data_IF_032154196324
#
_entry.id   IF_032154196324
#
_cell.length_a   1.000
_cell.length_b   1.000
_cell.length_c   1.000
_cell.angle_alpha   90.00
_cell.angle_beta   90.00
_cell.angle_gamma   90.00
#
_symmetry.space_group_name_H-M   'P 1'
#
loop_
_entity.id
_entity.type
_entity.pdbx_description
1 polymer ?
#
# COMPACT_ATOMS: atom_id res chain seq x y z
N UNK A 1 33.57 -16.43 14.95
CA UNK A 1 32.56 -17.36 13.85
C UNK A 1 31.11 -16.87 14.15
N UNK A 2 30.93 -17.48 15.58
CA UNK A 2 29.02 -17.16 16.23
C UNK A 2 28.18 -15.86 16.20
N UNK A 3 29.62 -14.81 16.37
CA UNK A 3 28.88 -13.57 16.49
C UNK A 3 28.57 -12.83 15.22
N UNK A 4 29.70 -13.10 13.95
CA UNK A 4 28.93 -13.06 12.84
C UNK A 4 27.73 -13.57 11.86
N UNK A 5 27.67 -15.02 12.36
CA UNK A 5 26.47 -15.67 12.05
C UNK A 5 25.38 -15.39 12.62
N UNK A 6 25.45 -14.66 14.10
CA UNK A 6 24.56 -13.75 14.53
C UNK A 6 23.92 -12.90 13.88
N UNK A 7 25.31 -12.19 13.49
CA UNK A 7 24.83 -10.57 13.18
C UNK A 7 24.28 -10.89 11.87
N UNK A 8 24.52 -11.87 11.13
CA UNK A 8 23.83 -11.89 9.70
C UNK A 8 22.73 -12.39 9.77
N UNK A 9 22.36 -13.46 10.56
CA UNK A 9 21.18 -13.83 10.45
C UNK A 9 20.32 -12.42 11.05
N UNK A 10 20.42 -11.51 11.86
CA UNK A 10 19.97 -10.71 12.20
C UNK A 10 19.65 -9.44 11.55
N UNK A 11 20.55 -9.43 10.62
CA UNK A 11 20.59 -8.39 9.30
C UNK A 11 19.34 -9.02 8.26
N UNK A 12 19.52 -10.27 8.24
CA UNK A 12 18.51 -10.61 7.07
C UNK A 12 17.11 -10.60 7.47
N UNK A 13 16.99 -10.88 9.05
CA UNK A 13 16.00 -10.95 9.95
C UNK A 13 15.02 -9.60 9.97
N UNK A 14 15.80 -8.50 9.68
CA UNK A 14 15.70 -7.22 9.81
C UNK A 14 15.03 -6.71 8.27
N UNK A 15 15.79 -6.96 7.42
CA UNK A 15 15.25 -6.76 5.73
C UNK A 15 14.06 -7.63 5.72
N UNK A 16 14.01 -8.81 6.04
CA UNK A 16 12.70 -9.46 5.19
C UNK A 16 11.42 -9.11 6.08
N UNK A 17 11.82 -8.43 7.52
CA UNK A 17 10.66 -8.30 8.44
C UNK A 17 10.76 -6.57 8.14
N UNK A 18 11.18 -5.96 7.78
CA UNK A 18 10.87 -4.11 7.12
C UNK A 18 10.33 -4.53 5.53
N UNK A 19 10.68 -5.59 4.66
CA UNK A 19 10.09 -6.19 3.43
C UNK A 19 8.91 -6.19 3.85
N UNK A 20 8.20 -7.46 4.85
CA UNK A 20 7.01 -7.70 5.19
C UNK A 20 5.81 -6.53 5.76
N UNK A 21 6.69 -5.88 6.76
CA UNK A 21 6.05 -4.54 7.26
C UNK A 21 5.48 -3.85 6.45
N UNK A 22 5.97 -3.57 5.47
CA UNK A 22 5.79 -2.41 4.36
C UNK A 22 4.89 -2.95 3.31
N UNK A 23 4.76 -4.22 3.18
CA UNK A 23 3.95 -4.56 2.30
C UNK A 23 2.73 -5.08 3.15
N UNK A 24 3.00 -5.08 4.17
CA UNK A 24 1.38 -5.44 5.15
C UNK A 24 0.98 -3.92 5.66
N UNK A 25 1.03 -3.11 5.29
CA UNK A 25 1.01 -1.33 5.64
C UNK A 25 0.30 -1.33 4.56
N UNK A 26 0.48 -1.45 2.98
CA UNK A 26 -0.32 -1.08 1.26
C UNK A 26 -0.63 -2.37 1.16
N UNK A 27 -1.85 -3.35 1.40
CA UNK A 27 -2.08 -5.08 1.40
C UNK A 27 -2.72 -4.65 -0.13
N UNK A 28 -3.25 -3.50 -0.59
CA UNK A 28 -3.59 -2.73 -1.53
C UNK A 28 -2.91 -3.16 -2.83
N UNK A 29 -1.31 -1.86 -2.60
CA UNK A 29 -0.27 -1.65 -4.00
C UNK A 29 0.52 -3.30 -3.48
N UNK A 30 0.75 -3.84 -2.37
CA UNK A 30 1.12 -5.36 -2.95
C UNK A 30 0.30 -6.06 -3.63
N UNK A 31 -0.99 -6.09 -3.66
CA UNK A 31 -1.78 -6.83 -4.47
C UNK A 31 -1.57 -6.71 -5.98
N UNK A 32 -1.40 -5.19 -6.03
CA UNK A 32 -1.04 -4.62 -7.50
C UNK A 32 0.44 -5.78 -8.24
N UNK A 33 1.27 -5.33 -7.33
CA UNK A 33 2.87 -5.71 -7.93
C UNK A 33 2.29 -7.62 -7.57
N UNK A 34 1.73 -8.20 -7.26
CA UNK A 34 1.09 -9.44 -7.17
C UNK A 34 0.86 -9.83 -8.75
N UNK A 35 -0.71 -9.09 -8.69
CA UNK A 35 -1.34 -8.90 -9.97
C UNK A 35 -0.22 -8.92 -11.26
N UNK A 36 0.62 -7.85 -11.38
CA UNK A 36 1.93 -7.89 -12.35
C UNK A 36 2.49 -9.45 -12.49
N UNK A 37 3.32 -9.23 -11.36
CA UNK A 37 3.98 -10.90 -11.67
C UNK A 37 3.12 -11.91 -12.19
N UNK A 38 1.78 -12.04 -11.27
CA UNK A 38 0.75 -13.46 -12.50
C UNK A 38 0.61 -12.88 -14.01
N UNK A 39 0.54 -11.49 -14.37
CA UNK A 39 0.30 -11.09 -15.64
C UNK A 39 1.56 -11.92 -16.52
N UNK A 40 3.02 -11.29 -15.46
CA UNK A 40 4.53 -11.86 -16.20
C UNK A 40 4.00 -12.94 -16.66
N UNK A 41 4.23 -13.71 -15.45
CA UNK A 41 3.96 -15.09 -15.46
C UNK A 41 3.64 -16.31 -16.43
N UNK A 42 2.42 -15.53 -16.70
CA UNK A 42 1.03 -16.03 -17.68
C UNK A 42 0.23 -16.57 -16.88
N UNK A 43 0.23 -16.01 -15.44
CA UNK A 43 -1.15 -16.79 -14.78
C UNK A 43 -2.28 -15.87 -14.10
N UNK A 44 -2.41 -15.09 -15.19
CA UNK A 44 -3.79 -14.44 -15.07
C UNK A 44 -4.93 -14.86 -14.85
N UNK A 45 -5.44 -16.46 -14.60
CA UNK A 45 -6.26 -16.85 -13.92
C UNK A 45 -6.36 -16.68 -12.51
N UNK A 46 -4.93 -16.23 -12.04
CA UNK A 46 -5.06 -16.59 -10.50
C UNK A 46 -5.06 -15.28 -9.77
N UNK A 47 -5.17 -14.60 -11.08
CA UNK A 47 -5.79 -12.69 -10.17
C UNK A 47 -6.75 -12.87 -9.20
N UNK A 48 -7.75 -13.85 -9.19
CA UNK A 48 -8.83 -13.55 -7.78
C UNK A 48 -8.09 -14.09 -6.49
N UNK A 49 -6.91 -14.29 -6.68
CA UNK A 49 -6.32 -14.75 -5.40
C UNK A 49 -5.10 -13.87 -4.99
N UNK A 50 -4.82 -13.13 -6.43
CA UNK A 50 -3.79 -12.03 -5.97
C UNK A 50 -3.20 -11.55 -4.46
N UNK A 51 -4.92 -10.73 -3.63
CA UNK A 51 -4.75 -10.36 -2.30
C UNK A 51 -4.39 -10.94 -1.49
N UNK A 52 -4.80 -12.60 -1.32
CA UNK A 52 -4.51 -13.44 -0.48
C UNK A 52 -3.22 -14.11 -0.48
N UNK A 53 -2.42 -13.56 -1.73
CA UNK A 53 -1.14 -14.10 -2.38
C UNK A 53 -0.56 -13.47 -1.40
N UNK A 54 -0.35 -11.69 -1.94
CA UNK A 54 0.38 -10.58 -1.28
C UNK A 54 0.51 -10.82 0.31
N UNK A 55 -1.00 -10.79 0.93
CA UNK A 55 -0.72 -10.40 2.22
C UNK A 55 -0.14 -12.14 2.78
N UNK A 56 -0.67 -12.94 2.42
CA UNK A 56 0.15 -14.47 2.91
C UNK A 56 1.79 -14.09 2.88
N UNK A 57 2.45 -13.76 1.78
CA UNK A 57 3.45 -13.79 1.14
C UNK A 57 4.45 -12.39 2.43
N UNK A 58 3.78 -11.36 2.49
CA UNK A 58 3.94 -10.64 3.32
C UNK A 58 4.11 -10.75 4.89
N UNK A 59 3.19 -11.53 5.14
CA UNK A 59 3.38 -11.95 6.79
C UNK A 59 4.12 -13.08 6.86
N UNK A 60 4.14 -13.90 5.77
CA UNK A 60 5.19 -14.69 6.10
C UNK A 60 6.45 -14.57 6.43
N UNK A 61 6.67 -13.38 5.04
CA UNK A 61 8.29 -12.32 5.35
C UNK A 61 8.59 -11.78 6.63
N UNK A 62 7.29 -10.92 7.03
CA UNK A 62 7.30 -10.31 8.20
C UNK A 62 7.96 -11.37 9.15
N UNK A 63 7.12 -12.25 9.52
CA UNK A 63 6.81 -13.68 10.60
C UNK A 63 8.37 -14.39 10.61
N UNK A 64 8.92 -14.66 9.45
CA UNK A 64 10.67 -15.25 9.51
C UNK A 64 11.11 -14.26 9.47
N UNK A 65 11.34 -13.15 8.98
CA UNK A 65 11.99 -11.94 9.76
C UNK A 65 11.76 -11.72 10.98
N UNK A 66 10.91 -11.65 11.89
CA UNK A 66 10.34 -11.86 13.39
C UNK A 66 11.60 -13.13 13.94
N UNK A 67 11.47 -14.06 13.26
CA UNK A 67 11.81 -15.61 13.88
C UNK A 67 13.74 -15.15 13.76
N UNK A 68 13.83 -14.58 12.57
CA UNK A 68 15.30 -14.35 12.55
C UNK A 68 16.08 -13.67 13.44
N UNK A 69 14.87 -12.35 13.52
CA UNK A 69 15.45 -11.58 14.86
C UNK A 69 15.54 -12.13 16.38
N UNK A 70 14.13 -13.04 16.71
CA UNK A 70 14.30 -13.41 18.01
C UNK A 70 15.53 -14.45 18.21
N UNK A 71 15.44 -15.67 17.16
CA UNK A 71 16.44 -16.91 17.00
C UNK A 71 15.81 -17.78 17.40
N UNK A 72 14.14 -17.86 17.07
CA UNK A 72 13.17 -18.75 17.04
C UNK A 72 13.37 -19.70 15.91
N UNK A 73 12.93 -21.06 16.01
CA UNK A 73 12.95 -22.07 15.33
C UNK A 73 14.58 -21.72 14.30
N UNK A 74 15.69 -21.52 14.58
CA UNK A 74 16.57 -20.82 13.15
C UNK A 74 16.78 -22.11 12.39
N UNK A 75 16.66 -23.52 12.42
CA UNK A 75 17.38 -24.44 11.47
C UNK A 75 15.93 -24.29 10.39
N UNK A 76 14.45 -24.08 10.60
CA UNK A 76 13.43 -24.07 10.30
C UNK A 76 13.54 -22.59 8.80
N UNK A 77 13.38 -21.47 10.15
CA UNK A 77 13.75 -20.29 9.50
C UNK A 77 14.23 -19.90 8.71
N UNK A 78 15.79 -20.41 8.78
CA UNK A 78 16.81 -20.76 8.50
C UNK A 78 16.70 -20.79 6.71
N UNK A 79 16.25 -22.13 6.63
CA UNK A 79 15.79 -23.10 5.35
C UNK A 79 14.87 -22.10 4.84
N UNK A 80 13.60 -21.92 5.36
CA UNK A 80 12.37 -21.13 4.30
C UNK A 80 12.97 -19.92 4.10
N UNK A 81 13.94 -19.04 4.73
CA UNK A 81 14.65 -17.86 4.18
C UNK A 81 15.52 -18.12 3.02
N UNK A 82 16.31 -19.12 3.14
CA UNK A 82 17.05 -19.88 1.83
C UNK A 82 16.50 -19.74 0.74
N UNK A 83 15.27 -20.73 0.96
CA UNK A 83 14.97 -20.87 -0.34
C UNK A 83 13.38 -20.14 -0.97
N UNK A 84 12.93 -18.98 -0.29
CA UNK A 84 12.35 -17.77 -0.22
C UNK A 84 13.08 -16.78 -1.42
N UNK A 85 14.73 -16.82 -0.77
CA UNK A 85 15.94 -15.68 -1.14
C UNK A 85 16.13 -16.38 -2.71
N UNK A 86 16.46 -17.35 -2.63
CA UNK A 86 16.71 -18.43 -3.68
C UNK A 86 15.45 -18.08 -5.07
N UNK A 87 14.45 -18.29 -4.22
CA UNK A 87 13.52 -18.29 -5.36
C UNK A 87 13.27 -17.11 -5.60
N UNK A 88 13.11 -15.88 -4.97
CA UNK A 88 13.40 -14.20 -5.39
C UNK A 88 14.49 -13.96 -6.42
N UNK A 89 15.72 -14.12 -5.96
CA UNK A 89 17.11 -14.51 -6.75
C UNK A 89 16.50 -14.76 -8.50
N UNK A 90 16.04 -15.75 -8.15
CA UNK A 90 16.08 -16.43 -10.12
C UNK A 90 14.63 -16.02 -10.39
N UNK A 91 13.96 -15.45 -9.87
CA UNK A 91 12.43 -14.45 -10.18
C UNK A 91 12.98 -13.09 -10.66
N UNK A 92 13.86 -12.92 -10.14
CA UNK A 92 14.34 -11.39 -10.28
C UNK A 92 16.05 -10.92 -11.46
N UNK A 93 16.44 -12.24 -11.57
CA UNK A 93 17.48 -12.85 -12.91
C UNK A 93 16.44 -12.65 -14.13
N UNK A 94 15.04 -13.62 -14.04
CA UNK A 94 14.37 -13.74 -14.84
C UNK A 94 13.69 -12.18 -15.94
N UNK A 95 13.08 -11.23 -14.30
CA UNK A 95 12.85 -9.91 -14.65
C UNK A 95 14.24 -8.98 -15.10
N UNK A 96 15.00 -8.98 -14.83
CA UNK A 96 16.53 -8.07 -15.33
C UNK A 96 16.98 -8.85 -16.99
N UNK A 97 16.77 -9.98 -17.36
CA UNK A 97 17.17 -10.92 -18.28
C UNK A 97 15.64 -9.79 -19.35
N UNK A 98 14.31 -10.29 -19.39
CA UNK A 98 13.20 -9.98 -20.18
C UNK A 98 12.82 -8.13 -19.74
N UNK A 99 13.52 -7.53 -19.03
CA UNK A 99 13.35 -5.82 -18.54
C UNK A 99 12.39 -5.59 -19.00
N UNK A 100 10.83 -6.40 -18.13
CA UNK A 100 9.20 -5.47 -18.16
C UNK A 100 9.51 -3.93 -17.57
N UNK A 101 8.54 -3.20 -18.16
CA UNK A 101 7.86 -1.91 -17.15
C UNK A 101 6.69 -3.06 -16.32
N UNK A 102 7.48 -2.95 -15.30
CA UNK A 102 6.89 -3.60 -13.58
C UNK A 102 8.28 -2.97 -12.53
N UNK A 103 7.65 -2.64 -11.68
CA UNK A 103 8.54 -2.20 -10.28
C UNK A 103 8.60 -4.07 -9.48
N UNK A 104 9.68 -4.47 -8.66
CA UNK A 104 10.16 -5.25 -8.41
C UNK A 104 9.41 -5.65 -7.02
N UNK A 105 8.69 -4.68 -6.40
CA UNK A 105 7.56 -4.99 -5.13
C UNK A 105 8.30 -4.82 -3.97
N UNK A 106 9.78 -5.06 -4.16
CA UNK A 106 10.59 -5.75 -2.57
C UNK A 106 9.86 -5.92 -1.49
N UNK A 107 9.44 -4.17 -1.65
CA UNK A 107 9.52 -3.38 0.10
C UNK A 107 8.48 -2.25 0.14
N UNK A 108 7.29 -3.01 -1.18
CA UNK A 108 5.92 -1.91 -1.56
C UNK A 108 6.16 -0.67 -2.35
N UNK A 109 5.10 -0.02 -1.90
CA UNK A 109 5.66 1.37 -2.64
C UNK A 109 6.96 2.32 -2.42
N UNK A 110 7.36 1.75 -0.88
CA UNK A 110 8.38 3.06 -0.25
C UNK A 110 9.31 3.30 -0.93
N UNK A 111 9.94 1.85 -1.55
CA UNK A 111 11.49 1.62 -2.71
C UNK A 111 10.74 1.55 -3.69
N UNK A 112 11.10 1.83 -4.60
CA UNK A 112 11.51 1.46 -6.13
C UNK A 112 12.54 0.72 -6.61
N UNK A 113 12.84 -0.62 -6.68
CA UNK A 113 14.35 -0.95 -6.99
C UNK A 113 14.38 -1.03 -8.46
N UNK A 114 14.83 -1.07 -9.32
CA UNK A 114 15.66 -1.32 -10.23
C UNK A 114 15.72 -2.99 -10.68
N UNK A 115 15.56 -4.06 -11.57
CA UNK A 115 15.59 -5.34 -11.65
C UNK A 115 16.90 -5.94 -11.16
N UNK A 116 18.40 -4.76 -11.70
CA UNK A 116 19.79 -5.09 -11.49
C UNK A 116 19.62 -5.16 -9.67
N UNK A 117 19.25 -3.64 -9.12
CA UNK A 117 19.27 -3.31 -7.69
C UNK A 117 18.89 -4.21 -6.65
N UNK A 118 17.93 -5.04 -7.29
CA UNK A 118 17.18 -5.92 -6.31
C UNK A 118 17.72 -7.16 -6.68
N UNK A 119 18.35 -7.66 -7.95
CA UNK A 119 19.26 -8.65 -8.31
C UNK A 119 20.59 -9.06 -7.22
N UNK A 120 21.32 -7.81 -7.05
CA UNK A 120 22.19 -7.23 -6.26
C UNK A 120 21.82 -7.66 -4.66
N UNK A 121 21.14 -7.11 -4.38
CA UNK A 121 20.65 -7.36 -2.59
C UNK A 121 20.11 -8.10 -2.49
N UNK A 122 19.38 -9.35 -3.67
CA UNK A 122 19.14 -10.96 -3.27
C UNK A 122 20.70 -11.51 -3.43
N UNK A 123 21.43 -11.51 -4.35
CA UNK A 123 22.84 -12.07 -4.45
C UNK A 123 23.57 -11.77 -2.65
N UNK A 124 23.81 -10.24 -1.97
CA UNK A 124 24.35 -10.48 -1.02
C UNK A 124 23.27 -10.89 0.14
N UNK A 125 21.88 -11.39 0.24
CA UNK A 125 21.04 -12.01 1.10
C UNK A 125 21.04 -13.20 1.11
N UNK A 126 21.48 -13.94 -0.24
CA UNK A 126 21.75 -15.46 -0.36
C UNK A 126 23.88 -15.56 0.31
N UNK A 127 24.51 -14.34 0.22
CA UNK A 127 25.92 -14.64 0.42
C UNK A 127 25.54 -14.68 2.39
N UNK A 128 25.22 -13.73 2.85
CA UNK A 128 24.81 -13.38 4.32
C UNK A 128 23.68 -14.65 4.87
N UNK A 129 22.69 -15.39 4.19
CA UNK A 129 22.49 -16.60 4.50
C UNK A 129 23.09 -17.42 4.46
N UNK A 130 24.20 -17.81 3.74
CA UNK A 130 25.11 -19.13 3.62
C UNK A 130 26.49 -18.91 4.82
N UNK A 131 26.42 -17.46 5.30
CA UNK A 131 27.57 -17.15 6.44
C UNK A 131 26.66 -17.45 7.64
N UNK A 132 25.67 -17.23 7.56
CA UNK A 132 24.61 -17.36 9.03
C UNK A 132 24.38 -18.92 8.95
N UNK A 133 24.03 -19.61 8.24
CA UNK A 133 23.39 -21.01 8.38
C UNK A 133 24.36 -22.15 7.96
N UNK A 134 25.19 -22.05 7.10
CA UNK A 134 26.40 -23.08 6.62
C UNK A 134 27.21 -23.15 7.58
N UNK A 135 27.29 -24.32 8.11
CA UNK A 135 26.96 -25.67 8.38
C UNK A 135 25.73 -25.57 9.26
N UNK A 136 24.21 -25.97 8.80
CA UNK A 136 22.64 -26.00 9.61
C UNK A 136 22.95 -26.75 10.84
N UNK A 137 24.06 -27.70 11.14
CA UNK A 137 24.18 -28.36 12.23
C UNK A 137 24.73 -27.85 13.53
N UNK A 138 25.14 -26.43 13.49
CA UNK A 138 26.18 -25.66 14.21
C UNK A 138 25.47 -24.42 14.33
N UNK A 139 24.28 -24.33 14.67
CA UNK A 139 23.26 -23.22 14.94
C UNK A 139 23.22 -23.40 16.59
N UNK A 140 23.57 -22.45 17.77
CA UNK A 140 23.08 -22.30 18.99
C UNK A 140 21.39 -22.68 19.16
N UNK A 141 21.31 -22.86 20.36
CA UNK A 141 19.78 -22.84 20.66
C UNK A 141 19.83 -22.17 21.09
N UNK A 142 18.02 -21.50 21.20
CA UNK A 142 17.20 -20.28 20.87
C UNK A 142 17.04 -20.21 22.73
N UNK A 143 17.63 -19.50 23.20
CA UNK A 143 17.02 -18.70 24.34
C UNK A 143 15.64 -18.38 24.88
N UNK A 144 15.35 -19.20 26.05
CA UNK A 144 13.82 -19.54 26.38
C UNK A 144 12.75 -18.76 25.92
N UNK A 145 13.22 -17.57 26.46
CA UNK A 145 12.54 -16.00 26.70
C UNK A 145 12.03 -15.53 25.46
N UNK A 146 12.61 -16.10 24.30
CA UNK A 146 12.69 -15.54 23.01
C UNK A 146 11.47 -16.42 22.44
N UNK A 147 11.08 -17.38 22.73
CA UNK A 147 9.96 -18.70 22.79
C UNK A 147 8.33 -18.06 23.14
N UNK A 148 8.68 -16.43 23.88
CA UNK A 148 7.93 -15.56 24.77
C UNK A 148 7.57 -14.13 23.79
N UNK A 149 8.46 -13.73 23.53
CA UNK A 149 8.62 -12.63 22.61
C UNK A 149 8.00 -12.77 21.07
N UNK A 150 8.44 -13.63 20.50
CA UNK A 150 7.95 -13.53 19.15
C UNK A 150 6.97 -13.94 18.99
N UNK A 151 5.85 -14.75 19.86
CA UNK A 151 4.32 -14.83 19.88
C UNK A 151 4.21 -13.52 19.81
N UNK A 152 4.14 -12.38 20.80
CA UNK A 152 4.16 -11.54 20.75
C UNK A 152 4.32 -10.10 19.65
N UNK A 153 5.16 -10.52 18.95
CA UNK A 153 5.46 -9.79 17.79
C UNK A 153 4.35 -10.26 16.58
N UNK A 154 4.75 -11.56 16.45
CA UNK A 154 3.61 -12.37 15.90
C UNK A 154 2.50 -11.98 15.71
N UNK A 155 1.68 -11.77 16.58
CA UNK A 155 -0.23 -11.50 17.25
C UNK A 155 0.03 -9.87 16.68
N UNK A 156 1.19 -9.30 17.33
CA UNK A 156 1.27 -7.79 17.04
C UNK A 156 1.56 -7.84 15.28
N UNK A 157 2.22 -8.37 14.44
CA UNK A 157 2.34 -8.39 13.11
C UNK A 157 0.38 -8.74 12.37
N UNK A 158 0.22 -9.57 13.19
CA UNK A 158 -1.10 -10.34 12.27
C UNK A 158 -2.54 -9.09 12.74
N UNK A 159 -2.27 -8.25 13.72
CA UNK A 159 -3.48 -7.53 14.25
C UNK A 159 -3.17 -6.25 13.28
N UNK A 160 -1.69 -5.99 12.55
CA UNK A 160 -1.26 -4.66 11.98
C UNK A 160 -2.15 -5.49 10.66
N UNK A 161 -1.91 -6.45 9.95
CA UNK A 161 -2.37 -6.92 9.06
C UNK A 161 -3.71 -6.49 8.82
N UNK A 162 -4.54 -7.03 10.08
CA UNK A 162 -5.93 -6.90 9.98
C UNK A 162 -6.86 -5.34 10.01
N UNK A 163 -5.73 -4.38 10.85
CA UNK A 163 -5.74 -3.13 10.94
C UNK A 163 -5.83 -2.52 9.37
N UNK A 164 -4.61 -3.10 9.00
CA UNK A 164 -4.40 -2.34 7.46
C UNK A 164 -4.92 -2.66 6.44
N UNK A 165 -5.55 -4.01 6.68
CA UNK A 165 -7.29 -4.26 5.54
C UNK A 165 -7.96 -3.96 5.98
N UNK A 166 -7.99 -3.00 6.93
CA UNK A 166 -9.51 -2.26 6.92
C UNK A 166 -9.28 -1.03 6.62
N UNK A 167 -8.43 -0.50 6.83
CA UNK A 167 -8.27 1.19 6.73
C UNK A 167 -7.53 1.67 5.51
N UNK A 168 -7.13 2.72 5.23
CA UNK A 168 -6.30 2.94 4.23
C UNK A 168 -4.83 3.17 5.12
N UNK A 169 -3.44 2.90 4.26
CA UNK A 169 -2.22 3.31 4.55
C UNK A 169 -1.85 3.96 5.35
N UNK A 170 -1.47 3.61 6.78
CA UNK A 170 -1.14 5.05 8.15
C UNK A 170 0.27 5.83 6.89
N UNK A 171 0.84 4.97 6.18
CA UNK A 171 1.84 6.24 5.67
C UNK A 171 1.62 5.97 4.03
N UNK A 172 1.30 7.19 3.61
CA UNK A 172 1.26 6.90 1.61
C UNK A 172 2.61 7.09 1.24
N UNK A 173 3.07 5.91 0.61
CA UNK A 173 4.29 6.57 -0.38
C UNK A 173 3.59 6.44 -2.05
N UNK A 174 2.22 6.30 -2.20
CA UNK A 174 2.18 6.45 -3.49
C UNK A 174 2.39 7.86 -4.06
N UNK A 175 2.11 8.07 -5.26
CA UNK A 175 2.17 9.34 -6.39
C UNK A 175 1.40 10.75 -5.56
N UNK A 176 0.05 10.34 -5.39
CA UNK A 176 -1.08 10.37 -5.09
C UNK A 176 -1.04 10.69 -3.63
N UNK A 177 0.30 10.52 -2.74
CA UNK A 177 0.54 10.86 -0.75
C UNK A 177 -0.58 12.35 -1.09
N UNK A 178 -0.89 12.58 0.53
CA UNK A 178 -1.25 14.02 0.71
C UNK A 178 0.14 15.08 0.75
N UNK A 179 0.31 16.17 0.36
CA UNK A 179 1.36 17.06 0.04
C UNK A 179 1.61 17.31 -1.65
N UNK A 180 1.00 15.66 -2.35
CA UNK A 180 1.57 15.56 -3.69
C UNK A 180 0.37 16.84 -4.53
N UNK A 181 1.41 17.48 -5.10
CA UNK A 181 0.37 18.66 -6.28
C UNK A 181 0.15 17.73 -7.45
N UNK A 182 -1.53 18.02 -8.40
CA UNK A 182 -1.39 17.10 -9.33
C UNK A 182 -0.73 18.01 -10.66
N UNK A 183 -0.67 16.85 -11.67
CA UNK A 183 -0.32 17.40 -13.23
C UNK A 183 -1.33 17.43 -13.78
N UNK A 184 -1.34 17.73 -14.90
CA UNK A 184 -1.99 18.11 -16.12
C UNK A 184 -1.38 16.89 -17.14
N UNK A 185 -1.79 15.94 -17.75
CA UNK A 185 -1.22 14.76 -18.51
C UNK A 185 -0.47 15.89 -19.79
N UNK A 186 -0.52 16.78 -19.71
CA UNK A 186 -0.30 17.60 -21.23
C UNK A 186 1.32 18.23 -20.83
N UNK A 187 1.39 18.54 -18.76
CA UNK A 187 2.49 18.96 -18.80
C UNK A 187 3.72 18.18 -18.62
N UNK A 188 3.15 16.56 -19.07
CA UNK A 188 4.27 15.42 -18.28
C UNK A 188 5.21 15.06 -19.79
N UNK A 189 6.38 15.26 -19.17
CA UNK A 189 7.51 14.38 -20.00
C UNK A 189 8.05 13.15 -20.72
N UNK A 190 7.08 12.34 -19.27
CA UNK A 190 6.89 10.98 -19.91
C UNK A 190 5.65 10.45 -19.40
N UNK A 191 4.78 9.93 -20.23
CA UNK A 191 3.27 9.63 -20.33
C UNK A 191 3.28 8.32 -19.40
N UNK A 192 4.28 7.64 -19.53
CA UNK A 192 4.40 6.31 -18.31
C UNK A 192 5.10 6.38 -17.49
N UNK A 193 5.66 7.62 -16.71
CA UNK A 193 6.21 7.61 -15.55
C UNK A 193 4.83 7.47 -14.76
N UNK A 194 4.54 6.46 -14.25
CA UNK A 194 3.69 6.04 -12.83
C UNK A 194 3.89 6.60 -11.58
N UNK A 195 5.30 7.16 -11.42
CA UNK A 195 5.47 7.85 -10.06
C UNK A 195 5.09 9.72 -9.72
N UNK A 196 4.40 9.94 -11.39
CA UNK A 196 4.08 11.19 -11.32
C UNK A 196 2.84 11.59 -10.84
N UNK A 197 2.07 12.27 -10.03
CA UNK A 197 0.31 12.45 -9.91
C UNK A 197 -0.41 12.82 -10.79
N UNK A 198 -0.72 11.93 -11.83
CA UNK A 198 -1.86 12.58 -12.89
C UNK A 198 -2.66 11.69 -13.07
N UNK A 199 -4.18 12.49 -13.37
CA UNK A 199 -5.29 11.29 -13.55
C UNK A 199 -5.81 12.37 -14.63
N UNK A 200 -6.66 11.98 -15.56
CA UNK A 200 -7.09 11.90 -16.84
C UNK A 200 -8.76 11.62 -16.28
N UNK A 201 -9.61 12.60 -16.80
CA UNK A 201 -11.33 12.48 -16.18
C UNK A 201 -11.71 12.41 -17.85
N UNK A 202 -12.38 11.81 -17.62
CA UNK A 202 -13.81 12.00 -18.77
C UNK A 202 -15.04 12.16 -18.09
N UNK A 203 -16.31 12.57 -19.23
CA UNK A 203 -17.82 12.68 -18.76
C UNK A 203 -18.44 11.29 -19.39
N UNK A 204 -19.65 11.24 -19.20
CA UNK A 204 -20.07 9.60 -19.69
C UNK A 204 -20.51 9.89 -21.70
N UNK A 205 -19.59 11.20 -22.14
CA UNK A 205 -19.22 11.23 -23.87
C UNK A 205 -18.26 10.98 -24.10
N UNK A 206 -17.45 10.91 -22.87
CA UNK A 206 -15.81 10.65 -23.17
C UNK A 206 -14.89 12.01 -23.66
N UNK A 207 -15.64 13.13 -23.51
CA UNK A 207 -14.56 14.07 -23.31
C UNK A 207 -14.24 14.54 -22.18
N UNK A 208 -12.46 15.34 -22.37
CA UNK A 208 -11.97 14.81 -21.35
C UNK A 208 -12.23 16.45 -20.30
N UNK A 209 -12.29 16.15 -19.18
CA UNK A 209 -12.31 17.35 -18.20
C UNK A 209 -11.36 17.50 -17.36
N UNK A 210 -9.83 17.46 -17.19
CA UNK A 210 -8.55 16.88 -16.76
C UNK A 210 -7.89 18.11 -15.42
N UNK A 211 -8.42 19.88 -16.07
CA UNK A 211 -8.91 21.30 -15.64
C UNK A 211 -9.64 21.07 -14.23
N UNK A 212 -10.79 20.43 -14.16
CA UNK A 212 -11.25 20.29 -13.26
C UNK A 212 -10.74 20.18 -12.21
N UNK A 213 -9.43 19.52 -12.10
CA UNK A 213 -9.19 18.79 -10.63
C UNK A 213 -8.36 20.04 -9.60
N UNK A 214 -7.56 21.04 -11.01
CA UNK A 214 -7.14 22.43 -10.80
C UNK A 214 -7.90 23.39 -9.42
N UNK A 215 -9.09 23.10 -9.96
CA UNK A 215 -10.40 24.22 -9.62
C UNK A 215 -10.69 24.27 -7.99
N UNK A 216 -10.24 24.79 -7.11
CA UNK A 216 -10.92 24.88 -5.70
C UNK A 216 -11.09 23.72 -4.82
N UNK A 217 -12.29 23.78 -3.96
CA UNK A 217 -11.66 23.15 -2.81
C UNK A 217 -12.55 21.76 -3.80
N UNK A 218 -12.27 20.37 -3.69
CA UNK A 218 -12.99 19.25 -4.23
C UNK A 218 -13.24 18.01 -3.34
N UNK A 219 -13.95 17.57 -3.32
CA UNK A 219 -14.19 16.45 -2.31
C UNK A 219 -14.58 15.03 -3.26
N UNK A 220 -13.55 14.59 -3.60
CA UNK A 220 -13.23 13.54 -3.99
C UNK A 220 -13.77 12.00 -3.82
N UNK A 221 -14.49 11.52 -4.18
CA UNK A 221 -14.55 10.01 -3.79
C UNK A 221 -14.47 9.42 -5.27
N UNK A 222 -13.71 8.00 -5.01
CA UNK A 222 -12.95 7.14 -5.91
C UNK A 222 -13.64 6.26 -5.93
N UNK A 223 -14.01 5.56 -6.98
CA UNK A 223 -14.59 4.05 -6.86
C UNK A 223 -14.07 3.32 -8.26
N UNK A 224 -13.26 2.57 -7.85
CA UNK A 224 -12.24 1.72 -8.84
C UNK A 224 -13.06 0.36 -9.55
N UNK A 225 -14.01 -0.46 -7.79
CA UNK A 225 -14.93 -1.36 -8.06
C UNK A 225 -16.25 -1.45 -8.13
N UNK A 226 -17.36 -0.97 -8.32
CA UNK A 226 -18.69 -0.45 -8.32
C UNK A 226 -19.12 -1.61 -7.47
N UNK A 227 -18.69 -2.76 -8.83
CA UNK A 227 -19.79 -4.19 -8.25
C UNK A 227 -19.98 -4.67 -6.98
N UNK A 228 -18.18 -3.97 -6.04
CA UNK A 228 -18.15 -4.20 -4.51
C UNK A 228 -18.66 -3.29 -3.85
N UNK A 229 -19.16 -2.07 -3.89
CA UNK A 229 -19.78 -1.31 -2.73
C UNK A 229 -21.15 -2.33 -2.71
N UNK A 230 -21.43 -2.00 -1.40
CA UNK A 230 -22.66 -2.65 -0.54
C UNK A 230 -23.78 -1.05 -0.79
N UNK A 231 -24.83 -1.31 -0.70
CA UNK A 231 -25.88 -0.63 -0.51
C UNK A 231 -25.50 0.31 0.69
N UNK A 232 -25.38 -0.26 1.81
CA UNK A 232 -24.92 0.79 3.30
C UNK A 232 -23.66 1.68 2.58
N UNK A 233 -22.63 1.60 1.84
CA UNK A 233 -21.36 1.83 1.28
C UNK A 233 -22.05 3.47 0.45
N UNK A 234 -22.89 2.85 -0.75
CA UNK A 234 -23.33 4.01 -1.43
C UNK A 234 -24.16 5.28 -0.18
N UNK A 235 -24.93 4.51 1.08
CA UNK A 235 -25.41 5.99 1.46
C UNK A 235 -24.31 6.75 2.11
N UNK A 236 -23.68 6.21 2.34
CA UNK A 236 -22.37 6.79 3.34
C UNK A 236 -21.67 7.55 1.98
N UNK A 237 -21.68 7.20 0.56
CA UNK A 237 -21.03 8.43 -0.45
C UNK A 237 -21.86 9.44 -0.68
N UNK A 238 -23.61 9.20 -0.61
CA UNK A 238 -24.27 10.11 -0.88
C UNK A 238 -24.14 11.17 0.46
N UNK A 239 -24.43 10.79 1.80
CA UNK A 239 -24.49 11.98 2.17
C UNK A 239 -23.31 12.07 2.49
N UNK A 240 -21.68 11.90 2.05
CA UNK A 240 -20.69 12.92 2.24
C UNK A 240 -20.79 13.89 0.90
N UNK A 241 -21.21 13.58 0.23
CA UNK A 241 -21.45 15.02 -1.55
C UNK A 241 -21.98 15.13 -0.70
N UNK A 242 -23.55 15.44 -0.28
CA UNK A 242 -24.73 16.31 0.09
C UNK A 242 -23.95 16.97 1.57
N UNK A 243 -23.15 16.71 2.12
CA UNK A 243 -22.37 17.50 3.35
C UNK A 243 -21.19 18.30 2.84
N UNK A 244 -20.47 17.99 1.80
CA UNK A 244 -19.44 18.41 0.97
C UNK A 244 -19.76 19.89 0.16
N UNK A 245 -20.69 19.45 -0.62
CA UNK A 245 -22.03 20.55 -0.90
C UNK A 245 -22.31 21.59 -0.52
N UNK A 246 -23.24 21.42 0.73
CA UNK A 246 -23.59 22.45 2.38
C UNK A 246 -22.71 22.69 2.87
N UNK A 247 -21.11 22.44 2.38
CA UNK A 247 -19.76 23.06 3.15
C UNK A 247 -19.30 23.87 2.32
N UNK A 248 -19.64 23.83 0.68
CA UNK A 248 -18.87 24.52 0.26
C UNK A 248 -17.81 24.05 -0.70
N UNK A 249 -17.32 22.84 -0.38
CA UNK A 249 -16.94 21.82 -1.76
C UNK A 249 -17.26 21.59 -2.50
N UNK A 250 -16.94 21.35 -3.80
CA UNK A 250 -17.06 21.28 -5.19
C UNK A 250 -17.10 19.48 -5.29
N UNK A 251 -18.44 18.80 -4.65
CA UNK A 251 -18.50 17.02 -4.82
C UNK A 251 -17.90 16.84 -6.30
N UNK A 252 -17.51 15.47 -6.35
CA UNK A 252 -16.82 14.12 -7.45
C UNK A 252 -16.81 13.44 -7.61
N UNK A 253 -17.17 12.25 -8.07
CA UNK A 253 -17.19 10.88 -8.40
C UNK A 253 -16.22 10.50 -9.13
N UNK A 254 -15.23 10.25 -9.15
CA UNK A 254 -14.34 9.25 -9.89
C UNK A 254 -14.66 7.50 -9.88
N UNK A 255 -15.36 7.36 -11.11
CA UNK A 255 -15.30 5.63 -11.34
C UNK A 255 -14.55 5.06 -12.27
N UNK A 256 -14.14 3.86 -12.42
CA UNK A 256 -13.68 3.06 -12.75
C UNK A 256 -14.62 2.12 -13.89
N UNK A 257 -15.73 2.57 -14.03
CA UNK A 257 -16.95 1.91 -14.66
C UNK A 257 -17.07 2.36 -15.99
N UNK A 258 -18.47 1.65 -16.81
CA UNK A 258 -18.98 2.42 -18.10
C UNK A 258 -19.95 3.14 -17.57
N UNK A 259 -20.74 4.16 -18.01
CA UNK A 259 -21.71 5.00 -17.49
C UNK A 259 -23.02 4.13 -17.11
N UNK A 260 -23.23 2.84 -17.75
CA UNK A 260 -24.30 2.09 -17.87
C UNK A 260 -24.06 1.34 -16.65
N UNK A 261 -23.16 1.03 -16.09
CA UNK A 261 -23.12 0.21 -15.14
C UNK A 261 -23.26 1.45 -13.94
N UNK A 262 -22.75 2.42 -14.10
CA UNK A 262 -22.82 3.32 -13.11
C UNK A 262 -24.61 3.87 -12.53
N UNK A 263 -25.08 3.68 -13.59
CA UNK A 263 -26.53 3.94 -13.76
C UNK A 263 -27.50 2.63 -13.62
N UNK A 264 -26.74 1.61 -13.64
CA UNK A 264 -27.38 0.42 -13.23
C UNK A 264 -26.83 0.28 -11.59
N UNK A 265 -25.64 0.96 -10.96
CA UNK A 265 -25.52 0.66 -9.48
C UNK A 265 -26.03 1.76 -8.42
N UNK A 266 -26.58 3.05 -9.13
CA UNK A 266 -27.16 3.56 -7.99
C UNK A 266 -28.15 4.12 -9.07
N UNK A 267 -28.93 4.85 -8.24
CA UNK A 267 -29.79 5.91 -8.42
C UNK A 267 -29.98 7.53 -8.26
N UNK A 268 -28.94 7.66 -7.60
CA UNK A 268 -28.92 8.88 -6.60
C UNK A 268 -28.53 9.75 -7.57
N UNK A 269 -29.21 11.00 -7.75
CA UNK A 269 -28.55 12.08 -8.69
C UNK A 269 -27.51 12.73 -8.00
N UNK A 270 -27.42 12.74 -7.01
CA UNK A 270 -25.83 13.33 -6.49
C UNK A 270 -24.33 12.43 -6.51
N UNK A 271 -24.85 11.30 -6.74
CA UNK A 271 -23.60 10.35 -7.23
C UNK A 271 -23.43 10.77 -8.91
N UNK A 272 -24.69 10.34 -9.33
CA UNK A 272 -24.73 10.31 -10.81
C UNK A 272 -24.11 11.91 -11.60
N UNK A 273 -24.69 12.92 -11.36
CA UNK A 273 -24.68 13.85 -11.78
C UNK A 273 -23.13 14.90 -11.24
N UNK A 274 -22.46 14.22 -10.54
CA UNK A 274 -21.11 14.48 -10.15
C UNK A 274 -19.82 13.42 -10.56
N UNK A 275 -20.44 12.35 -11.53
CA UNK A 275 -19.46 11.34 -11.71
C UNK A 275 -18.37 11.55 -13.23
N UNK A 276 -17.63 11.41 -12.76
CA UNK A 276 -16.43 11.45 -13.95
C UNK A 276 -15.62 10.08 -14.34
N UNK A 277 -15.16 9.72 -15.31
CA UNK A 277 -14.44 8.48 -15.43
C UNK A 277 -13.29 8.51 -15.85
N UNK A 278 -12.31 7.47 -14.74
CA UNK A 278 -10.93 7.47 -14.79
C UNK A 278 -10.14 6.25 -15.01
N UNK A 279 -9.33 5.63 -15.46
CA UNK A 279 -8.10 4.69 -15.43
C UNK A 279 -8.35 3.72 -13.80
N UNK A 280 -8.87 2.78 -13.90
CA UNK A 280 -8.95 1.92 -12.48
C UNK A 280 -7.45 1.80 -11.32
N UNK A 281 -6.21 1.91 -11.92
CA UNK A 281 -5.04 1.61 -11.76
C UNK A 281 -4.88 3.20 -10.89
N UNK A 282 -4.98 3.98 -11.53
CA UNK A 282 -5.10 5.60 -11.27
C UNK A 282 -6.03 5.70 -9.87
N UNK A 283 -7.21 5.05 -9.86
CA UNK A 283 -8.00 5.59 -8.75
C UNK A 283 -7.51 4.98 -7.80
N UNK A 284 -7.49 3.27 -7.91
CA UNK A 284 -6.92 2.59 -6.81
C UNK A 284 -5.59 3.17 -6.29
N UNK A 285 -4.57 4.02 -7.14
CA UNK A 285 -3.46 4.36 -6.77
C UNK A 285 -3.40 5.44 -5.64
N UNK A 286 -5.16 6.63 -6.00
CA UNK A 286 -5.52 7.93 -5.85
C UNK A 286 -6.03 7.45 -4.42
N UNK A 287 -6.49 6.64 -4.12
CA UNK A 287 -7.15 6.20 -3.03
C UNK A 287 -7.72 4.39 -2.98
N UNK A 288 -6.74 4.01 -1.70
CA UNK A 288 -6.31 2.59 -1.66
C UNK A 288 -7.90 1.71 -1.00
N UNK A 289 -9.11 2.55 -0.88
CA UNK A 289 -9.91 2.55 -0.45
C UNK A 289 -11.60 2.39 -1.27
N UNK A 290 -12.08 1.22 -2.16
CA UNK A 290 -13.20 1.68 -2.67
C UNK A 290 -13.92 2.39 -2.55
N UNK A 291 -14.57 3.55 -2.65
CA UNK A 291 -15.79 4.95 -2.18
C UNK A 291 -15.27 5.22 -0.97
N UNK A 292 -13.38 5.16 -1.07
CA UNK A 292 -12.83 6.56 -0.30
C UNK A 292 -12.97 7.48 -0.74
N UNK A 293 -12.64 8.83 0.26
CA UNK A 293 -12.98 10.25 0.04
C UNK A 293 -11.08 10.57 -0.18
N UNK A 294 -11.04 11.97 -0.93
CA UNK A 294 -10.13 12.47 -0.99
C UNK A 294 -10.54 14.03 -1.07
N UNK A 295 -9.62 14.91 -0.13
CA UNK A 295 -9.61 16.38 -0.49
C UNK A 295 -8.56 17.19 -1.27
N UNK A 296 -9.18 17.44 -2.18
CA UNK A 296 -8.16 17.99 -3.23
C UNK A 296 -8.29 19.83 -3.43
N UNK A 297 -7.46 20.32 -3.20
CA UNK A 297 -7.46 21.73 -2.93
C UNK A 297 -6.76 22.21 -4.54
N UNK A 298 -7.24 23.05 -5.50
CA UNK A 298 -6.10 23.52 -6.63
C UNK A 298 -5.44 22.36 -6.78
N UNK A 299 -5.52 21.78 -6.86
CA UNK A 299 -4.31 20.23 -7.66
C UNK A 299 -3.95 19.51 -6.49
N UNK A 300 -3.93 20.07 -5.29
CA UNK A 300 -3.13 19.89 -4.32
C UNK A 300 -3.87 18.46 -3.11
N UNK A 301 -3.82 17.34 -3.23
CA UNK A 301 -3.75 16.49 -2.30
C UNK A 301 -3.29 17.08 -0.73
N UNK A 302 -4.95 17.03 -0.01
CA UNK A 302 -4.88 17.41 1.35
C UNK A 302 -4.70 16.50 2.20
N UNK A 303 -5.95 15.31 2.30
CA UNK A 303 -5.88 14.58 3.09
C UNK A 303 -6.81 13.35 2.63
N UNK A 304 -6.64 12.08 3.04
CA UNK A 304 -7.84 11.31 2.34
C UNK A 304 -8.06 10.44 3.55
N UNK A 305 -9.66 10.02 3.42
CA UNK A 305 -10.11 8.98 4.15
C UNK A 305 -10.74 6.98 3.54
N UNK A 306 -10.73 6.45 3.79
CA UNK A 306 -11.14 5.21 3.61
C UNK A 306 -12.80 5.21 3.98
N UNK A 307 -13.30 4.38 3.11
CA UNK A 307 -15.22 4.18 3.16
C UNK A 307 -15.45 4.35 4.14
N UNK A 308 -14.82 3.41 5.60
CA UNK A 308 -14.92 3.48 6.61
C UNK A 308 -15.19 4.43 7.71
N UNK A 309 -14.13 5.47 7.61
CA UNK A 309 -14.24 6.44 8.60
C UNK A 309 -14.24 7.79 7.44
N UNK A 310 -15.21 7.82 6.60
CA UNK A 310 -15.67 9.07 6.00
C UNK A 310 -15.87 10.21 6.54
N UNK A 311 -15.34 11.52 6.23
CA UNK A 311 -15.74 12.53 7.33
C UNK A 311 -16.90 13.14 7.55
N UNK A 312 -17.50 13.58 8.45
CA UNK A 312 -18.82 14.27 8.77
C UNK A 312 -18.71 15.79 8.39
N UNK A 313 -20.33 16.22 8.53
CA UNK A 313 -20.13 17.68 8.50
C UNK A 313 -19.47 18.49 9.47
N UNK A 314 -19.54 18.16 10.22
CA UNK A 314 -18.16 19.18 11.44
C UNK A 314 -16.98 19.06 10.98
N UNK A 315 -15.98 18.08 10.20
CA UNK A 315 -15.07 17.71 10.00
C UNK A 315 -14.78 18.75 9.03
N UNK A 316 -15.77 18.76 7.91
CA UNK A 316 -15.57 19.15 6.42
C UNK A 316 -15.44 20.89 6.99
N UNK A 317 -16.15 21.22 8.21
CA UNK A 317 -16.50 22.86 8.30
C UNK A 317 -15.51 22.86 9.01
N UNK A 318 -14.02 22.21 9.77
CA UNK A 318 -13.43 22.18 10.25
C UNK A 318 -12.21 22.97 9.03
N UNK A 319 -12.02 21.48 8.43
CA UNK A 319 -10.81 21.45 7.35
C UNK A 319 -11.44 23.20 6.27
N UNK A 320 -12.21 23.10 6.20
CA UNK A 320 -12.81 24.49 5.16
C UNK A 320 -12.59 25.75 5.91
N UNK A 321 -12.43 25.77 7.39
CA UNK A 321 -11.72 26.52 7.86
C UNK A 321 -10.36 26.74 8.54
N UNK A 322 -9.38 25.67 8.55
CA UNK A 322 -8.29 25.34 8.93
C UNK A 322 -7.61 25.85 7.58
N UNK A 323 -6.32 26.27 7.95
CA UNK A 323 -4.94 26.35 7.16
C UNK A 323 -4.62 25.04 6.52
N UNK A 324 -4.84 24.99 5.07
CA UNK A 324 -3.84 23.42 4.35
C UNK A 324 -2.93 23.03 4.85
N UNK A 325 -1.57 24.39 5.25
CA UNK A 325 -0.53 23.70 5.56
C UNK A 325 -0.58 23.03 7.15
N UNK A 326 -1.66 23.66 7.69
CA UNK A 326 -2.21 22.99 9.36
C UNK A 326 -2.40 21.90 8.97
N UNK A 327 -3.60 21.69 8.28
CA UNK A 327 -4.13 20.48 8.07
C UNK A 327 -3.04 19.10 7.21
N UNK A 328 -2.33 19.20 6.30
CA UNK A 328 -1.50 18.46 6.11
C UNK A 328 -0.67 18.48 7.15
N UNK A 329 0.04 19.16 7.55
CA UNK A 329 1.08 18.61 8.83
C UNK A 329 0.49 17.89 9.96
N UNK A 330 -0.73 18.10 10.46
CA UNK A 330 -1.53 17.48 11.36
C UNK A 330 -2.00 15.64 11.26
N UNK A 331 -3.15 15.80 10.08
CA UNK A 331 -3.35 14.69 9.89
C UNK A 331 -2.10 13.58 9.10
N UNK A 332 -1.00 14.12 8.96
CA UNK A 332 0.06 13.26 8.05
C UNK A 332 0.89 12.77 9.43
N UNK A 333 1.60 13.71 10.33
CA UNK A 333 2.00 13.49 10.97
C UNK A 333 1.57 12.36 12.41
N UNK A 334 0.27 12.61 12.63
CA UNK A 334 -0.63 11.53 13.78
C UNK A 334 -0.61 9.70 13.58
N UNK A 335 -0.89 9.61 11.83
CA UNK A 335 -0.54 7.81 11.07
C UNK A 335 1.07 7.78 11.22
N UNK A 336 1.90 8.56 10.71
CA UNK A 336 3.05 8.61 10.96
C UNK A 336 3.59 7.97 12.30
N UNK A 337 3.39 8.69 13.34
CA UNK A 337 3.97 8.42 14.68
C UNK A 337 2.88 7.05 14.99
N UNK A 338 1.81 7.00 15.23
CA UNK A 338 1.30 5.25 14.91
C UNK A 338 1.98 4.56 14.77
N UNK A 339 2.51 4.60 13.26
CA UNK A 339 3.20 3.52 12.32
C UNK A 339 4.83 3.85 13.11
N UNK A 340 5.56 5.05 13.72
CA UNK A 340 6.46 4.46 14.07
C UNK A 340 6.28 3.62 15.47
N UNK A 341 5.80 3.95 16.47
CA UNK A 341 5.68 3.66 17.70
C UNK A 341 5.40 2.14 17.55
N UNK A 342 4.24 1.60 16.38
CA UNK A 342 4.24 0.38 16.47
C UNK A 342 5.31 -0.49 16.10
N UNK A 343 6.29 0.10 15.23
CA UNK A 343 7.61 -0.83 14.67
C UNK A 343 8.88 -0.76 16.09
N UNK A 344 8.60 0.61 16.84
CA UNK A 344 9.29 0.78 17.91
C UNK A 344 8.60 0.09 18.88
N UNK A 345 7.91 -0.59 18.97
CA UNK A 345 7.34 -1.50 19.96
C UNK A 345 7.56 -3.10 19.50
N UNK A 346 7.35 -3.24 18.41
CA UNK A 346 8.00 -4.71 17.63
C UNK A 346 9.31 -5.20 17.85
N UNK A 347 9.73 -3.72 17.59
CA UNK A 347 11.66 -4.23 17.65
C UNK A 347 12.03 -4.53 19.21
N UNK A 348 11.15 -3.58 20.28
CA UNK A 348 11.63 -3.38 21.83
C UNK A 348 11.68 -5.36 21.96
N UNK A 349 9.86 -5.12 21.70
CA UNK A 349 9.61 -7.00 22.09
C UNK A 349 10.52 -7.83 21.49
N UNK A 350 11.37 -7.88 20.28
CA UNK A 350 12.06 -9.14 20.03
C UNK A 350 13.30 -8.79 20.24
N UNK A 351 13.78 -7.62 20.73
CA UNK A 351 14.93 -7.77 20.72
C UNK A 351 15.70 -7.75 22.45
N UNK A 352 14.63 -7.06 23.23
CA UNK A 352 14.66 -6.86 24.49
C UNK A 352 14.04 -8.41 25.75
N UNK A 353 13.03 -8.64 24.99
CA UNK A 353 12.36 -10.02 25.60
C UNK A 353 13.33 -11.13 24.95
#
# INVERSE_FOLDING_TARGET
MRIIRRISAVLIGFVFFLAGILKIMDPVGARLVVEEYLKFLHMGWLNGLAGVLASGMALLEALLGAALITGVWRKVAGLAVGVMTAFFTLLTFFLYLKNPHMDCGCFGEMIHLTHLQTLLKNIILLALWALAFLPLNKLEPTRKVKYVSFPIAAVSVVGFLLYSSLTIPLVDFTPFKPGAELMLPEDIDDPNDERTPTLSLSDASGEYFDDLLMEGDLMVVSIYDVAKLKPRQWDKIVKLLQDAAATGYKPMVLAAASPSIMQESTSAPEVLDATYYADRKKLLTLNRSNGGASYIQEGLIVTKWGIRGLPDQEKLQELASADVTESLLSENNGDRLKFQAFLLYVFAVMLLL
#
